data_IF_071557798547
#
_entry.id   IF_071557798547
#
_cell.length_a   1.000
_cell.length_b   1.000
_cell.length_c   1.000
_cell.angle_alpha   90.00
_cell.angle_beta   90.00
_cell.angle_gamma   90.00
#
_symmetry.space_group_name_H-M   'P 1'
#
loop_
_entity.id
_entity.type
_entity.pdbx_description
1 polymer ?
#
# COMPACT_ATOMS: atom_id res chain seq x y z
N UNK A 1 -42.58 -21.66 -14.47
CA UNK A 1 -42.14 -22.74 -13.47
C UNK A 1 -40.38 -22.31 -13.85
N UNK A 2 -39.96 -21.72 -12.91
CA UNK A 2 -38.76 -21.01 -12.47
C UNK A 2 -38.27 -21.86 -11.75
N UNK A 3 -36.92 -22.97 -12.38
CA UNK A 3 -36.22 -23.60 -11.43
C UNK A 3 -34.50 -22.94 -11.44
N UNK A 4 -34.36 -21.99 -10.34
CA UNK A 4 -33.11 -21.60 -9.63
C UNK A 4 -32.29 -22.95 -9.38
N UNK A 5 -31.14 -23.20 -9.97
CA UNK A 5 -30.37 -23.40 -9.49
C UNK A 5 -29.08 -23.18 -8.83
N UNK A 6 -28.92 -23.09 -7.29
CA UNK A 6 -27.88 -22.37 -6.87
C UNK A 6 -26.78 -23.54 -6.85
N UNK A 7 -25.64 -22.88 -7.27
CA UNK A 7 -24.52 -23.39 -7.37
C UNK A 7 -23.73 -23.24 -6.10
N UNK A 8 -23.57 -24.07 -5.05
CA UNK A 8 -23.09 -24.05 -3.81
C UNK A 8 -21.38 -24.45 -4.20
N UNK A 9 -20.91 -23.21 -4.30
CA UNK A 9 -19.16 -23.55 -4.34
C UNK A 9 -18.53 -23.89 -2.93
N UNK A 10 -18.30 -24.87 -2.33
CA UNK A 10 -17.49 -24.92 -1.46
C UNK A 10 -15.98 -24.83 -1.69
N UNK A 11 -15.95 -23.38 -0.94
CA UNK A 11 -14.27 -23.21 -1.07
C UNK A 11 -13.76 -24.06 0.32
N UNK A 12 -13.04 -24.96 0.17
CA UNK A 12 -12.35 -25.90 1.35
C UNK A 12 -11.39 -24.49 2.11
N UNK A 13 -11.43 -24.23 2.85
CA UNK A 13 -10.57 -23.58 3.90
C UNK A 13 -9.59 -24.51 4.53
N UNK A 14 -8.30 -24.18 3.61
CA UNK A 14 -7.04 -24.51 3.75
C UNK A 14 -6.18 -23.61 4.86
N UNK A 15 -6.47 -23.53 6.16
CA UNK A 15 -5.84 -22.61 6.98
C UNK A 15 -4.61 -23.37 7.27
N UNK A 16 -3.78 -22.80 6.54
CA UNK A 16 -2.34 -22.39 6.50
C UNK A 16 -1.87 -21.61 7.30
N UNK A 17 -1.65 -21.90 8.56
CA UNK A 17 -1.32 -20.48 9.80
C UNK A 17 -0.26 -20.11 9.39
N UNK A 18 0.00 -19.26 8.85
CA UNK A 18 1.14 -18.32 8.54
C UNK A 18 1.52 -17.39 9.74
N UNK A 19 2.74 -18.22 10.44
CA UNK A 19 2.59 -17.56 12.08
C UNK A 19 3.57 -16.37 11.67
N UNK A 20 2.64 -14.62 11.75
CA UNK A 20 3.29 -13.77 12.03
C UNK A 20 4.11 -13.83 12.97
N UNK A 21 5.03 -13.99 13.09
CA UNK A 21 6.30 -14.33 13.95
C UNK A 21 6.36 -12.47 14.72
N UNK A 22 5.29 -12.27 15.58
CA UNK A 22 5.53 -10.87 16.26
C UNK A 22 6.74 -11.32 17.17
N UNK A 23 8.11 -10.80 16.66
CA UNK A 23 8.99 -10.69 17.61
C UNK A 23 8.37 -9.81 18.76
N UNK A 24 8.18 -10.04 20.26
CA UNK A 24 8.08 -9.08 21.02
C UNK A 24 9.30 -9.17 21.76
N UNK A 25 10.23 -8.41 21.42
CA UNK A 25 11.55 -8.59 21.96
C UNK A 25 12.19 -7.24 21.58
N UNK A 26 12.18 -6.17 22.65
CA UNK A 26 13.24 -4.82 22.79
C UNK A 26 12.55 -3.73 21.49
N UNK A 27 12.50 -2.85 22.30
CA UNK A 27 12.35 -1.47 21.78
C UNK A 27 13.53 -0.92 20.73
N UNK A 28 13.96 -1.49 19.51
CA UNK A 28 14.53 -1.05 18.82
C UNK A 28 14.21 -0.25 17.17
N UNK A 29 12.54 -0.06 17.32
CA UNK A 29 11.61 0.35 16.44
C UNK A 29 11.94 1.84 16.75
N UNK A 30 11.83 2.90 15.63
CA UNK A 30 11.66 4.29 15.83
C UNK A 30 10.34 4.53 16.76
N UNK A 31 10.46 6.08 17.70
CA UNK A 31 9.51 6.04 17.97
C UNK A 31 8.08 6.45 17.82
N UNK A 32 7.97 6.51 16.47
CA UNK A 32 7.00 6.64 15.68
C UNK A 32 6.06 5.45 15.46
N UNK A 33 6.69 4.36 15.39
CA UNK A 33 5.59 2.88 15.31
C UNK A 33 6.70 1.69 15.40
N UNK A 34 6.06 0.46 15.14
CA UNK A 34 7.02 -1.31 15.61
C UNK A 34 6.96 -1.45 14.65
N UNK A 35 7.97 -2.42 14.07
CA UNK A 35 8.04 -3.84 13.64
C UNK A 35 7.77 -4.23 13.07
N UNK A 36 7.11 -4.67 11.56
CA UNK A 36 6.70 -6.14 11.48
C UNK A 36 7.49 -6.04 10.32
N UNK A 37 7.28 -7.21 10.06
CA UNK A 37 7.80 -8.45 8.98
C UNK A 37 7.35 -8.92 7.98
N UNK A 38 7.03 -9.00 6.95
CA UNK A 38 6.07 -9.56 6.06
C UNK A 38 7.18 -10.79 4.97
N UNK A 39 7.05 -12.47 4.80
CA UNK A 39 7.89 -12.80 4.43
C UNK A 39 7.76 -13.15 3.10
N UNK A 40 6.64 -12.96 2.50
CA UNK A 40 6.18 -12.85 1.34
C UNK A 40 6.38 -12.03 0.68
N UNK A 41 6.09 -10.33 0.85
CA UNK A 41 6.96 -9.42 0.26
C UNK A 41 8.29 -9.63 0.40
N UNK A 42 8.68 -9.98 1.24
CA UNK A 42 10.28 -9.97 1.63
C UNK A 42 10.90 -8.88 2.44
N UNK A 43 9.95 -8.29 3.02
CA UNK A 43 10.78 -7.08 3.34
C UNK A 43 9.71 -6.79 5.09
N UNK A 44 11.06 -5.99 5.70
CA UNK A 44 10.52 -5.61 7.37
C UNK A 44 9.87 -4.43 7.32
N UNK A 45 9.48 -3.62 7.94
CA UNK A 45 8.63 -2.03 7.60
C UNK A 45 7.85 -1.73 8.98
N UNK A 46 7.83 -0.46 9.29
CA UNK A 46 7.23 0.01 10.68
C UNK A 46 5.80 0.40 10.14
N UNK A 47 5.20 -0.52 11.37
CA UNK A 47 3.64 0.12 11.64
C UNK A 47 3.77 1.51 11.83
N UNK A 48 3.24 2.66 11.67
CA UNK A 48 2.78 3.20 12.57
C UNK A 48 1.73 3.11 14.08
N UNK A 49 2.03 4.31 14.76
CA UNK A 49 1.62 4.19 16.47
C UNK A 49 -0.22 4.73 15.84
N UNK A 50 -0.82 3.87 16.01
CA UNK A 50 -2.33 3.68 15.71
C UNK A 50 -2.68 3.72 14.18
N UNK A 51 -2.10 2.76 13.95
CA UNK A 51 -2.31 1.65 12.49
C UNK A 51 -2.25 0.11 13.13
N UNK A 52 -2.85 -0.24 12.20
CA UNK A 52 -2.63 -2.13 12.09
C UNK A 52 -2.78 -3.04 10.95
N UNK A 53 -2.20 -4.16 11.04
CA UNK A 53 -2.14 -4.55 9.75
C UNK A 53 -3.12 -5.30 9.89
N UNK A 54 -3.54 -5.44 8.79
CA UNK A 54 -4.75 -6.53 8.58
C UNK A 54 -4.86 -7.82 8.35
N UNK A 55 -5.21 -8.53 9.32
CA UNK A 55 -4.63 -10.32 9.73
C UNK A 55 -6.12 -11.02 8.52
N UNK A 56 -7.26 -10.85 8.90
CA UNK A 56 -7.95 -11.48 8.42
C UNK A 56 -8.57 -11.39 6.92
N UNK A 57 -8.38 -10.66 5.63
CA UNK A 57 -8.25 -10.28 4.77
C UNK A 57 -7.43 -10.44 3.82
N UNK A 58 -6.84 -10.97 2.83
CA UNK A 58 -6.21 -11.17 1.50
C UNK A 58 -6.18 -9.99 0.80
N UNK A 59 -5.56 -8.74 0.71
CA UNK A 59 -5.25 -7.71 -0.66
C UNK A 59 -5.67 -8.13 -1.69
N UNK A 60 -6.15 -7.32 -2.45
CA UNK A 60 -6.58 -7.64 -3.54
C UNK A 60 -5.19 -7.56 -4.61
N UNK A 61 -4.12 -6.35 -3.97
CA UNK A 61 -3.01 -5.98 -4.73
C UNK A 61 -2.18 -6.31 -3.41
N UNK A 62 -0.61 -6.56 -3.79
CA UNK A 62 -0.07 -6.92 -2.19
C UNK A 62 -0.02 -7.64 -1.81
N UNK A 63 0.98 -7.82 -0.49
CA UNK A 63 1.23 -8.99 0.38
C UNK A 63 0.09 -8.04 1.85
N UNK A 64 0.60 -6.55 2.31
CA UNK A 64 -0.03 -6.29 3.24
C UNK A 64 -0.96 -5.07 2.98
N UNK A 65 -2.04 -5.06 3.82
CA UNK A 65 -2.86 -4.02 4.16
C UNK A 65 -2.56 -3.53 5.05
N UNK A 66 -2.37 -2.41 5.48
CA UNK A 66 -2.16 -1.16 6.73
C UNK A 66 -4.07 -0.52 6.67
N UNK A 67 -4.17 -0.38 8.03
CA UNK A 67 -5.58 0.53 8.28
C UNK A 67 -5.50 1.58 9.60
N UNK A 68 -5.56 2.68 9.87
CA UNK A 68 -5.93 3.57 10.56
C UNK A 68 -6.96 2.82 11.56
N UNK A 69 -6.47 3.19 13.19
CA UNK A 69 -7.49 2.44 14.23
C UNK A 69 -8.74 3.73 14.12
N UNK A 70 -9.78 3.01 13.49
CA UNK A 70 -10.87 3.71 13.94
C UNK A 70 -11.58 4.67 13.00
N UNK A 71 -10.51 4.53 11.95
CA UNK A 71 -10.54 5.80 10.25
C UNK A 71 -10.97 4.61 9.47
N UNK A 72 -12.13 4.64 8.69
CA UNK A 72 -12.33 3.93 7.45
C UNK A 72 -12.03 4.87 5.74
N UNK A 73 -11.44 5.93 6.14
CA UNK A 73 -11.26 7.06 5.17
C UNK A 73 -9.67 6.43 4.67
N UNK A 74 -9.47 5.78 5.13
CA UNK A 74 -7.85 5.85 4.98
C UNK A 74 -7.45 4.27 4.93
N UNK A 75 -6.40 4.13 3.75
CA UNK A 75 -5.99 2.46 3.49
C UNK A 75 -4.61 2.69 3.32
N UNK A 76 -3.49 1.79 3.44
CA UNK A 76 -2.35 1.22 2.99
C UNK A 76 -2.49 -0.01 1.94
N UNK A 77 -1.59 -0.14 1.22
CA UNK A 77 -1.51 -1.66 0.75
C UNK A 77 0.02 -1.45 0.08
N UNK A 78 1.02 -2.49 0.45
CA UNK A 78 2.15 -2.61 0.39
C UNK A 78 2.68 -3.95 -0.12
N UNK A 79 3.58 -4.40 -0.55
CA UNK A 79 4.24 -5.23 -0.94
C UNK A 79 5.37 -5.45 -2.00
N UNK A 80 5.85 -6.37 -2.74
CA UNK A 80 6.78 -6.56 -3.59
C UNK A 80 6.32 -6.34 -4.92
N UNK A 81 7.55 -5.06 -5.37
CA UNK A 81 7.33 -5.37 -7.01
C UNK A 81 7.42 -6.07 -7.71
N UNK A 82 6.89 -7.08 -7.99
CA UNK A 82 7.44 -8.46 -9.09
C UNK A 82 6.36 -8.00 -10.45
N UNK A 83 6.14 -9.05 -11.33
CA UNK A 83 5.74 -9.45 -12.56
C UNK A 83 4.14 -9.30 -12.29
N UNK A 84 3.48 -9.46 -11.15
CA UNK A 84 2.46 -9.44 -10.92
C UNK A 84 1.38 -8.10 -10.84
N UNK A 85 1.94 -7.25 -10.63
CA UNK A 85 1.81 -5.87 -10.96
C UNK A 85 2.56 -5.03 -11.68
N UNK A 86 1.71 -4.20 -12.98
CA UNK A 86 1.61 -3.86 -13.72
C UNK A 86 2.61 -2.43 -13.90
N UNK A 87 3.11 -1.73 -13.03
CA UNK A 87 4.07 -1.23 -12.61
C UNK A 87 5.66 -1.71 -12.76
N UNK A 88 5.68 -3.35 -12.72
CA UNK A 88 6.98 -3.81 -12.56
C UNK A 88 7.46 -4.00 -13.80
N UNK A 89 6.74 -3.58 -14.57
CA UNK A 89 7.33 -3.47 -16.25
C UNK A 89 8.39 -2.10 -16.55
N UNK A 90 7.96 -1.31 -15.55
CA UNK A 90 9.30 -0.65 -15.49
C UNK A 90 10.30 -0.31 -15.33
N UNK A 91 11.15 0.79 -15.79
CA UNK A 91 12.95 0.76 -16.19
C UNK A 91 13.23 1.08 -14.60
N UNK A 92 12.46 2.17 -14.22
CA UNK A 92 13.22 2.93 -13.07
C UNK A 92 11.88 3.35 -11.92
N UNK A 93 12.29 3.68 -10.59
CA UNK A 93 11.21 3.95 -9.43
C UNK A 93 10.44 4.98 -10.16
N UNK A 94 10.89 6.23 -10.67
CA UNK A 94 9.84 7.39 -11.08
C UNK A 94 8.61 7.09 -11.78
N UNK A 95 9.22 6.08 -12.99
CA UNK A 95 7.92 5.35 -13.86
C UNK A 95 7.48 4.51 -13.30
N UNK A 96 7.97 4.02 -12.25
CA UNK A 96 6.96 2.75 -11.68
C UNK A 96 5.79 3.72 -10.59
N UNK A 97 6.46 4.60 -9.64
CA UNK A 97 5.70 5.09 -9.16
C UNK A 97 4.74 5.61 -9.90
N UNK A 98 4.58 6.14 -10.83
CA UNK A 98 4.03 7.26 -11.56
C UNK A 98 2.79 5.90 -12.12
N UNK A 99 2.98 5.17 -12.55
CA UNK A 99 2.48 3.69 -13.51
C UNK A 99 0.98 3.21 -12.04
N UNK A 100 2.27 3.45 -10.71
CA UNK A 100 1.59 2.36 -9.68
C UNK A 100 0.38 3.36 -9.22
N UNK A 101 0.69 4.46 -9.24
CA UNK A 101 0.05 6.04 -8.48
C UNK A 101 -1.38 5.81 -9.43
N UNK A 102 -1.08 6.17 -10.68
CA UNK A 102 -2.21 5.95 -11.79
C UNK A 102 -2.75 5.19 -12.18
N UNK A 103 -2.62 3.91 -12.19
CA UNK A 103 -3.40 2.53 -12.28
C UNK A 103 -4.03 2.22 -10.68
N UNK A 104 -3.50 2.41 -9.55
CA UNK A 104 -4.08 2.34 -8.70
C UNK A 104 -5.08 3.33 -8.36
N UNK A 105 -4.97 4.53 -8.66
CA UNK A 105 -5.84 5.36 -8.48
C UNK A 105 -7.45 5.03 -9.82
N UNK A 106 -6.93 4.60 -10.19
CA UNK A 106 -8.03 4.84 -11.82
C UNK A 106 -8.60 3.44 -11.06
N UNK A 107 -8.59 2.23 -10.34
CA UNK A 107 -8.51 1.13 -9.84
C UNK A 107 -9.78 1.20 -8.39
N UNK A 108 -9.18 2.36 -7.67
CA UNK A 108 -10.19 2.31 -6.41
C UNK A 108 -10.97 3.79 -6.67
N UNK A 109 -10.78 4.88 -7.91
CA UNK A 109 -10.88 5.76 -7.62
C UNK A 109 -11.87 5.78 -9.27
N UNK A 110 -12.67 5.12 -9.82
CA UNK A 110 -13.24 5.31 -10.96
C UNK A 110 -13.96 6.00 -11.54
N UNK A 111 -14.75 7.28 -11.06
CA UNK A 111 -15.25 7.91 -10.92
C UNK A 111 -14.81 8.89 -11.44
N UNK A 112 -15.76 9.94 -12.70
CA UNK A 112 -14.86 10.64 -13.26
C UNK A 112 -14.41 11.77 -12.55
N UNK A 113 -13.53 12.06 -13.05
CA UNK A 113 -12.48 13.49 -12.29
C UNK A 113 -11.20 13.70 -12.84
N UNK A 114 -10.27 14.52 -12.31
CA UNK A 114 -9.41 15.51 -12.65
C UNK A 114 -8.66 15.17 -11.80
N UNK A 115 -7.19 14.88 -11.99
CA UNK A 115 -6.26 14.97 -11.14
C UNK A 115 -5.47 15.89 -10.71
N UNK A 116 -5.20 16.63 -9.95
CA UNK A 116 -4.61 17.70 -9.88
C UNK A 116 -3.29 17.54 -8.28
N UNK A 117 -2.86 18.93 -8.41
CA UNK A 117 -1.63 18.58 -7.84
C UNK A 117 -0.68 17.84 -7.61
N UNK A 118 -0.39 17.35 -8.65
CA UNK A 118 0.68 15.93 -9.01
C UNK A 118 2.33 16.75 -8.45
N UNK A 119 2.48 15.66 -7.68
CA UNK A 119 4.12 16.19 -7.30
C UNK A 119 4.94 14.42 -7.61
N UNK A 120 5.73 14.97 -7.60
CA UNK A 120 7.09 14.07 -7.70
C UNK A 120 8.07 14.28 -6.48
N UNK A 121 8.43 13.05 -5.92
CA UNK A 121 9.46 13.12 -5.29
C UNK A 121 10.70 11.75 -4.98
N UNK A 122 10.84 12.23 -4.11
CA UNK A 122 11.69 11.25 -3.33
C UNK A 122 12.57 10.59 -2.13
N UNK A 123 12.00 9.01 -2.24
CA UNK A 123 12.99 8.32 -0.59
C UNK A 123 13.79 8.19 -0.42
N UNK A 124 14.48 7.78 0.58
CA UNK A 124 15.51 7.25 0.78
C UNK A 124 15.34 6.86 2.61
N UNK A 125 15.95 5.43 2.91
CA UNK A 125 15.54 4.76 3.86
C UNK A 125 17.40 4.69 3.98
N UNK A 126 17.53 3.88 4.98
CA UNK A 126 18.85 2.88 5.60
C UNK A 126 19.46 1.72 4.69
N UNK A 127 18.10 0.87 3.91
CA UNK A 127 18.55 0.13 3.16
C UNK A 127 18.19 -0.20 1.90
N UNK A 128 16.93 1.34 1.49
CA UNK A 128 16.45 1.56 0.31
C UNK A 128 16.39 2.70 -0.44
N UNK A 129 16.04 3.45 -1.14
CA UNK A 129 15.96 4.37 -2.33
C UNK A 129 15.15 4.49 -3.36
N UNK A 130 14.42 5.30 -3.54
CA UNK A 130 13.40 5.60 -4.41
C UNK A 130 12.54 6.78 -4.64
N UNK A 131 11.23 6.50 -5.56
CA UNK A 131 10.53 7.72 -5.86
C UNK A 131 9.09 7.68 -5.35
N UNK A 132 8.46 9.23 -5.28
CA UNK A 132 7.34 9.05 -4.70
C UNK A 132 6.52 9.61 -5.97
N UNK A 133 4.92 9.68 -5.87
CA UNK A 133 3.74 9.91 -6.63
C UNK A 133 2.63 10.45 -6.14
N UNK A 134 2.34 11.56 -5.09
CA UNK A 134 1.21 12.11 -5.17
C UNK A 134 0.35 13.09 -5.61
N UNK A 135 -0.79 12.89 -5.98
CA UNK A 135 -2.02 13.63 -6.63
C UNK A 135 -3.46 13.15 -5.65
N UNK A 136 -4.23 14.27 -5.87
CA UNK A 136 -5.73 14.57 -5.47
C UNK A 136 -6.50 14.37 -7.19
N UNK A 137 -7.68 13.93 -6.82
CA UNK A 137 -8.62 13.79 -7.35
C UNK A 137 -9.63 14.32 -7.28
N UNK A 138 -9.88 15.34 -7.87
CA UNK A 138 -10.94 16.51 -7.96
C UNK A 138 -12.55 15.61 -9.06
N UNK A 139 -13.48 15.12 -8.00
CA UNK A 139 -14.29 14.31 -9.22
C UNK A 139 -15.45 15.23 -9.55
N UNK A 140 -15.87 14.99 -10.49
CA UNK A 140 -16.86 16.01 -11.28
C UNK A 140 -18.34 16.19 -10.63
N UNK A 141 -18.66 15.24 -9.41
CA UNK A 141 -19.87 14.98 -8.44
C UNK A 141 -19.36 16.06 -7.36
N UNK A 142 -19.95 17.56 -7.33
CA UNK A 142 -19.96 18.26 -6.29
C UNK A 142 -20.24 17.99 -4.78
N UNK A 143 -20.39 16.96 -4.86
CA UNK A 143 -21.05 16.24 -3.11
C UNK A 143 -19.69 15.74 -2.75
N UNK A 144 -19.18 15.27 -3.76
CA UNK A 144 -18.33 13.73 -3.21
C UNK A 144 -16.75 14.78 -2.92
N UNK A 145 -16.42 14.45 -2.12
CA UNK A 145 -14.94 14.89 -1.51
C UNK A 145 -13.91 14.47 -2.17
N UNK A 146 -12.92 15.42 -2.65
CA UNK A 146 -11.53 15.24 -3.19
C UNK A 146 -11.02 13.67 -2.39
N UNK A 147 -10.38 13.04 -3.31
CA UNK A 147 -9.64 11.72 -2.89
C UNK A 147 -8.24 12.40 -3.54
N UNK A 148 -7.15 11.45 -2.28
CA UNK A 148 -5.69 11.78 -2.16
C UNK A 148 -5.29 10.47 -2.40
N UNK A 149 -3.60 10.55 -2.92
CA UNK A 149 -2.91 9.15 -3.76
C UNK A 149 -1.47 9.38 -3.47
N UNK A 150 -1.35 8.97 -2.47
CA UNK A 150 0.44 8.80 -2.04
C UNK A 150 1.25 7.63 -2.85
N UNK A 151 2.04 7.29 -3.66
CA UNK A 151 2.41 5.96 -4.02
C UNK A 151 4.31 6.34 -4.25
N UNK A 152 4.72 4.97 -3.34
CA UNK A 152 5.94 5.31 -3.38
C UNK A 152 6.86 3.63 -3.69
N UNK A 153 7.85 3.81 -4.78
CA UNK A 153 8.22 2.27 -5.26
C UNK A 153 10.23 2.57 -4.95
N UNK A 154 10.43 2.26 -3.91
CA UNK A 154 12.05 2.08 -3.84
C UNK A 154 12.39 0.32 -3.99
N UNK A 155 13.70 0.52 -4.03
CA UNK A 155 14.63 -0.18 -4.20
C UNK A 155 16.20 -0.77 -4.08
N UNK A 156 16.08 -1.44 -3.86
CA UNK A 156 17.95 -2.30 -2.83
C UNK A 156 18.18 -3.65 -4.28
N UNK A 157 19.12 -2.62 -4.89
CA UNK A 157 19.69 -3.91 -5.76
C UNK A 157 18.65 -4.05 -7.04
N UNK A 158 18.51 -4.94 -7.35
CA UNK A 158 17.28 -5.69 -8.06
C UNK A 158 16.01 -5.84 -7.90
N UNK A 159 15.78 -5.83 -6.41
CA UNK A 159 14.53 -6.04 -5.45
C UNK A 159 13.97 -4.51 -5.38
N UNK A 160 12.75 -4.54 -5.87
CA UNK A 160 12.02 -3.54 -5.64
C UNK A 160 10.72 -3.60 -4.31
N UNK A 161 9.85 -2.66 -3.85
CA UNK A 161 9.03 -2.66 -3.87
C UNK A 161 8.13 -1.70 -3.41
N UNK A 162 6.78 -1.70 -2.97
CA UNK A 162 5.69 -0.31 -3.39
C UNK A 162 5.48 -0.30 -2.02
N UNK A 163 4.71 0.91 -1.92
CA UNK A 163 3.83 1.38 -0.78
C UNK A 163 2.82 2.15 -1.50
N UNK A 164 1.24 2.09 -1.52
CA UNK A 164 0.27 3.01 -1.66
C UNK A 164 -0.65 3.50 -0.62
N UNK A 165 -1.04 4.44 -0.09
CA UNK A 165 -2.01 5.12 0.46
C UNK A 165 -3.10 6.01 -0.07
N UNK A 166 -3.93 5.58 -0.21
CA UNK A 166 -5.17 5.78 -0.62
C UNK A 166 -5.98 6.62 0.80
N UNK A 167 -6.70 7.43 0.24
CA UNK A 167 -7.49 8.28 1.24
C UNK A 167 -9.02 9.10 0.26
N UNK A 168 -9.99 8.87 1.18
CA UNK A 168 -11.47 9.57 0.11
C UNK A 168 -12.13 10.47 1.00
N UNK A 169 -10.95 11.81 1.47
CA UNK A 169 -11.54 12.74 2.02
C UNK A 169 -10.04 13.70 1.77
N UNK A 170 -9.95 14.77 2.09
CA UNK A 170 -8.98 15.83 2.14
C UNK A 170 -8.61 15.58 3.46
N UNK A 171 -6.85 15.48 3.24
CA UNK A 171 -6.01 15.43 4.48
C UNK A 171 -6.11 14.12 4.92
N UNK A 172 -6.30 13.15 4.79
CA UNK A 172 -6.16 11.78 4.98
C UNK A 172 -5.07 11.19 4.31
N UNK A 173 -4.46 11.47 3.25
CA UNK A 173 -3.10 10.76 3.72
C UNK A 173 -1.98 12.17 3.88
N UNK A 174 -0.95 11.58 4.63
CA UNK A 174 0.07 12.11 5.30
C UNK A 174 1.72 11.47 4.76
N UNK A 175 2.07 12.16 3.65
CA UNK A 175 2.64 12.30 2.65
C UNK A 175 4.24 11.82 3.29
N UNK A 176 4.28 12.44 4.45
CA UNK A 176 5.57 12.66 5.09
C UNK A 176 6.03 11.25 6.15
N UNK A 177 4.16 10.85 6.66
CA UNK A 177 4.31 9.66 7.01
C UNK A 177 4.68 8.21 5.91
N UNK A 178 3.93 8.33 5.22
CA UNK A 178 4.15 7.18 3.54
C UNK A 178 5.60 7.45 3.34
N UNK A 179 6.19 7.95 3.45
CA UNK A 179 7.68 8.46 2.76
C UNK A 179 8.65 7.74 3.86
N UNK A 180 8.80 8.09 5.15
CA UNK A 180 8.55 7.49 6.55
C UNK A 180 8.93 5.55 5.91
N UNK A 181 7.65 5.21 6.08
CA UNK A 181 7.19 3.90 6.36
C UNK A 181 8.31 3.52 4.70
N UNK A 182 7.56 3.91 4.06
CA UNK A 182 8.77 3.65 2.61
C UNK A 182 10.07 3.33 2.85
N UNK A 183 10.49 4.41 3.38
CA UNK A 183 12.38 4.67 3.53
C UNK A 183 12.35 3.53 5.10
N UNK A 184 11.50 3.03 5.57
CA UNK A 184 11.87 1.97 7.01
C UNK A 184 11.73 0.57 6.22
N UNK A 185 11.73 0.82 4.59
CA UNK A 185 11.67 -0.85 4.05
C UNK A 185 12.91 -1.56 4.48
N UNK A 186 12.92 -2.58 5.13
CA UNK A 186 14.26 -3.56 4.60
C UNK A 186 14.22 -4.65 4.11
N UNK A 187 14.95 -5.13 3.36
CA UNK A 187 14.62 -6.37 2.68
C UNK A 187 15.42 -7.38 3.97
N UNK A 188 14.35 -8.60 3.61
CA UNK A 188 14.64 -10.08 4.48
C UNK A 188 15.75 -10.70 3.74
N UNK A 189 16.51 -11.21 4.49
CA UNK A 189 17.33 -12.40 4.01
C UNK A 189 16.83 -13.85 3.64
#
# INVERSE_FOLDING_TARGET
VLVSTAVMVAVGAVALVWGLATRAGGSDGPDWGTWAEDAEAGVGFVVPTGWSVQEDDEPLFGQVMLHRDGDAHSVMLLGRLDGSLFASAESDTAAAASSLASGMGEFFFPDSGQRIDLELGQVSGEHVSGSTVSYRVDFAEPSRDDAEIHAAVVERGDDRWWLVWFGDIPGSVDRELADAIAGSFTPLE
#
